data_IF_804814832131
#
_entry.id   IF_804814832131
#
_cell.length_a   1.000
_cell.length_b   1.000
_cell.length_c   1.000
_cell.angle_alpha   90.00
_cell.angle_beta   90.00
_cell.angle_gamma   90.00
#
_symmetry.space_group_name_H-M   'P 1'
#
loop_
_entity.id
_entity.type
_entity.pdbx_description
1 polymer ?
#
# COMPACT_ATOMS: atom_id res chain seq x y z
N UNK A 1 12.14 1.31 8.80
CA UNK A 1 11.28 2.37 8.55
C UNK A 1 10.26 2.80 10.03
N UNK A 2 10.09 3.95 11.08
CA UNK A 2 9.48 4.36 11.29
C UNK A 2 7.91 4.25 11.38
N UNK A 3 7.28 3.40 12.00
CA UNK A 3 5.83 3.12 11.31
C UNK A 3 4.76 4.55 11.18
N UNK A 4 5.14 5.56 11.88
CA UNK A 4 4.82 6.78 11.65
C UNK A 4 4.74 7.05 10.49
N UNK A 5 5.84 6.88 9.53
CA UNK A 5 6.53 7.17 8.31
C UNK A 5 5.50 6.45 7.08
N UNK A 6 5.52 4.91 7.27
CA UNK A 6 4.52 4.37 6.77
C UNK A 6 2.95 4.61 6.79
N UNK A 7 2.65 4.83 7.92
CA UNK A 7 0.94 5.18 8.06
C UNK A 7 0.91 6.52 7.48
N UNK A 8 1.90 7.65 7.51
CA UNK A 8 1.64 8.86 6.48
C UNK A 8 1.99 8.51 5.43
N UNK A 9 2.53 7.78 5.05
CA UNK A 9 3.08 7.13 3.21
C UNK A 9 1.25 6.95 2.52
N UNK A 10 1.14 5.88 3.52
CA UNK A 10 -0.19 5.27 3.16
C UNK A 10 -1.51 6.02 3.22
N UNK A 11 -1.82 7.07 3.75
CA UNK A 11 -2.56 8.02 4.38
C UNK A 11 -2.85 8.88 3.03
N UNK A 12 -1.12 9.45 2.49
CA UNK A 12 -1.64 10.69 1.61
C UNK A 12 -1.06 9.98 0.19
N UNK A 13 -0.46 8.99 -0.48
CA UNK A 13 -0.28 8.27 -1.43
C UNK A 13 -1.56 8.03 -2.35
N UNK A 14 -2.69 8.02 -1.62
CA UNK A 14 -4.08 8.32 -2.67
C UNK A 14 -4.13 9.96 -3.40
N UNK A 15 -3.96 10.49 -2.58
CA UNK A 15 -3.81 11.94 -3.31
C UNK A 15 -2.55 12.60 -4.23
N UNK A 16 -1.39 12.06 -3.44
CA UNK A 16 -0.32 11.96 -4.15
C UNK A 16 -0.41 11.53 -5.83
N UNK A 17 -1.22 9.65 -5.80
CA UNK A 17 -1.05 9.44 -7.15
C UNK A 17 -2.19 10.23 -7.86
N UNK A 18 -2.54 11.12 -7.97
CA UNK A 18 -3.57 12.13 -7.94
C UNK A 18 -2.85 13.05 -9.19
N UNK A 19 -1.68 13.65 -8.42
CA UNK A 19 -0.83 14.71 -9.21
C UNK A 19 -0.97 14.84 -10.41
N UNK A 20 -0.16 13.85 -10.76
CA UNK A 20 -0.04 13.98 -12.58
C UNK A 20 -1.50 13.99 -13.28
N UNK A 21 -2.10 13.55 -12.85
CA UNK A 21 -3.10 13.80 -13.32
C UNK A 21 -3.87 15.75 -13.43
N UNK A 22 -2.99 16.24 -12.51
CA UNK A 22 -3.73 17.58 -12.05
C UNK A 22 -4.16 17.73 -11.25
N UNK A 23 -4.54 19.47 -10.28
CA UNK A 23 -5.07 19.42 -9.14
C UNK A 23 -6.63 18.79 -9.00
N UNK A 24 -7.20 18.99 -10.23
CA UNK A 24 -8.71 18.98 -10.55
C UNK A 24 -9.15 17.11 -9.99
N UNK A 25 -7.87 16.56 -10.39
CA UNK A 25 -7.79 15.24 -10.31
C UNK A 25 -8.01 14.85 -8.45
N UNK A 26 -7.01 15.87 -7.79
CA UNK A 26 -6.68 16.25 -6.33
C UNK A 26 -8.12 16.40 -5.60
N UNK A 27 -8.61 17.71 -5.99
CA UNK A 27 -9.94 18.60 -5.57
C UNK A 27 -11.07 17.54 -5.30
N UNK A 28 -11.61 16.56 -6.65
CA UNK A 28 -12.18 15.15 -6.52
C UNK A 28 -12.19 14.49 -5.44
N UNK A 29 -11.25 14.22 -4.79
CA UNK A 29 -11.05 13.65 -3.11
C UNK A 29 -11.30 14.80 -2.06
N UNK A 30 -11.67 15.39 -1.86
CA UNK A 30 -11.16 16.83 -1.28
C UNK A 30 -13.18 17.60 -1.80
N UNK A 31 -14.02 17.29 -0.73
CA UNK A 31 -15.40 18.25 -1.23
C UNK A 31 -15.32 19.63 -0.03
N UNK A 32 -16.00 19.88 -0.42
CA UNK A 32 -16.37 21.81 -0.07
C UNK A 32 -15.64 21.97 1.22
N UNK A 33 -15.21 23.26 1.29
CA UNK A 33 -14.26 23.60 2.08
C UNK A 33 -14.73 23.12 3.60
N UNK A 34 -16.16 23.30 3.85
CA UNK A 34 -17.11 22.21 4.89
C UNK A 34 -16.47 20.72 5.81
N UNK A 35 -16.06 19.96 4.48
CA UNK A 35 -16.01 18.65 4.50
C UNK A 35 -14.31 18.11 3.88
N UNK A 36 -13.44 18.80 3.57
CA UNK A 36 -11.96 18.79 3.38
C UNK A 36 -11.30 17.91 4.11
N UNK A 37 -11.27 18.09 5.56
CA UNK A 37 -11.44 16.99 6.52
C UNK A 37 -11.61 15.54 6.51
N UNK A 38 -13.01 15.85 6.37
CA UNK A 38 -13.03 14.24 5.59
C UNK A 38 -12.72 13.51 4.24
N UNK A 39 -12.89 14.10 3.62
CA UNK A 39 -12.10 13.86 2.66
C UNK A 39 -11.09 13.49 2.26
N UNK A 40 -9.83 13.61 2.99
CA UNK A 40 -8.39 13.84 3.50
C UNK A 40 -8.38 12.50 3.92
N UNK A 41 -9.34 12.14 5.11
CA UNK A 41 -9.21 10.77 5.75
C UNK A 41 -10.22 9.63 5.45
N UNK A 42 -10.84 9.60 4.00
CA UNK A 42 -11.74 8.89 3.86
C UNK A 42 -10.92 8.34 3.11
N UNK A 43 -10.73 8.26 1.66
CA UNK A 43 -9.42 7.87 0.99
C UNK A 43 -8.03 7.17 1.99
N UNK A 44 -7.66 8.11 2.46
CA UNK A 44 -6.73 7.56 3.25
C UNK A 44 -6.90 6.78 4.32
N UNK A 45 -7.67 6.96 5.20
CA UNK A 45 -8.13 5.91 5.85
C UNK A 45 -8.14 4.25 5.54
N UNK A 46 -8.91 4.19 4.49
CA UNK A 46 -9.05 2.76 3.77
C UNK A 46 -7.91 2.54 3.22
N UNK A 47 -6.78 3.22 2.68
CA UNK A 47 -5.43 3.15 1.95
C UNK A 47 -4.70 2.57 3.34
N UNK A 48 -4.95 2.80 4.50
CA UNK A 48 -4.57 2.05 5.84
C UNK A 48 -4.48 0.38 6.01
N UNK A 49 -5.43 0.35 5.31
CA UNK A 49 -5.41 -1.59 5.05
C UNK A 49 -4.04 -2.44 5.07
N UNK A 50 -3.42 -1.78 4.10
CA UNK A 50 -1.62 -2.06 3.53
C UNK A 50 -0.91 -1.97 4.48
N UNK A 51 -0.99 -0.77 5.66
CA UNK A 51 -0.49 -0.89 7.05
C UNK A 51 -0.57 -2.32 7.89
N UNK A 52 -1.74 -2.82 8.20
CA UNK A 52 -1.50 -4.01 8.65
C UNK A 52 -1.17 -5.05 8.55
N UNK A 53 -0.52 -5.15 6.97
CA UNK A 53 0.10 -6.28 6.44
C UNK A 53 1.37 -5.92 6.89
N UNK A 54 2.22 -4.70 6.49
CA UNK A 54 3.75 -4.51 7.14
C UNK A 54 3.36 -4.23 8.99
N UNK A 55 2.89 -4.12 9.59
CA UNK A 55 2.66 -4.22 10.83
C UNK A 55 2.71 -5.99 11.39
N UNK A 56 1.97 -6.67 10.35
CA UNK A 56 2.18 -7.83 10.86
C UNK A 56 3.65 -8.60 10.72
N UNK A 57 3.80 -7.91 9.47
CA UNK A 57 5.60 -8.36 8.73
C UNK A 57 6.35 -7.80 10.03
N UNK A 58 6.32 -6.80 10.54
CA UNK A 58 7.36 -6.48 11.53
C UNK A 58 7.61 -7.40 12.76
N UNK A 59 5.84 -8.11 12.92
CA UNK A 59 6.17 -8.13 14.13
C UNK A 59 6.70 -10.00 14.74
N UNK A 60 6.22 -10.61 13.31
CA UNK A 60 6.69 -12.23 13.32
C UNK A 60 8.67 -12.39 12.65
N UNK A 61 8.91 -11.54 12.60
CA UNK A 61 10.23 -11.50 11.43
C UNK A 61 11.60 -11.47 12.84
N UNK A 62 12.08 -11.97 13.36
CA UNK A 62 13.56 -12.18 14.00
C UNK A 62 14.38 -11.74 12.99
N UNK A 63 15.60 -10.98 13.59
CA UNK A 63 16.20 -9.83 12.45
C UNK A 63 17.10 -10.87 11.72
N UNK A 64 16.41 -10.12 10.61
CA UNK A 64 16.52 -10.61 9.10
C UNK A 64 16.59 -9.73 8.28
N UNK A 65 16.39 -9.43 6.78
CA UNK A 65 17.39 -8.67 5.97
C UNK A 65 16.16 -7.50 5.36
N UNK A 66 16.36 -6.49 5.68
CA UNK A 66 15.30 -5.29 5.71
C UNK A 66 14.45 -5.74 3.78
N UNK A 67 14.99 -6.19 3.13
CA UNK A 67 14.43 -6.73 1.90
C UNK A 67 13.22 -7.39 2.21
N UNK A 68 13.24 -8.17 3.42
CA UNK A 68 11.87 -8.96 3.54
C UNK A 68 10.39 -7.38 3.45
N UNK A 69 10.79 -6.93 4.09
CA UNK A 69 9.70 -5.58 4.41
C UNK A 69 10.22 -4.60 3.43
N UNK A 70 10.91 -4.23 2.31
CA UNK A 70 11.12 -3.18 1.26
C UNK A 70 10.32 -3.65 0.02
N UNK A 71 10.36 -4.86 0.12
CA UNK A 71 9.80 -5.92 -1.12
C UNK A 71 8.42 -5.70 -1.10
N UNK A 72 7.64 -6.00 0.36
CA UNK A 72 5.62 -5.91 0.14
C UNK A 72 5.69 -4.19 0.08
N UNK A 73 6.43 -3.42 0.71
CA UNK A 73 6.15 -2.37 0.54
C UNK A 73 6.00 -1.28 -0.49
N UNK A 74 6.73 -1.65 -1.44
CA UNK A 74 7.42 -1.09 -2.65
C UNK A 74 6.02 -1.67 -3.56
N UNK A 75 5.68 -2.94 -3.78
CA UNK A 75 4.62 -3.84 -3.95
C UNK A 75 3.23 -3.03 -3.81
N UNK A 76 2.80 -3.03 -2.52
CA UNK A 76 1.61 -2.63 -2.07
C UNK A 76 1.17 -0.89 -2.29
N UNK A 77 2.25 0.14 -2.41
CA UNK A 77 2.87 1.33 -2.93
C UNK A 77 2.65 1.61 -4.21
N UNK A 78 3.30 0.93 -5.24
CA UNK A 78 3.08 0.33 -6.77
C UNK A 78 1.23 0.40 -6.97
N UNK A 79 0.94 -0.66 -6.19
CA UNK A 79 -0.44 -1.34 -6.79
C UNK A 79 -1.68 -0.15 -6.10
N UNK A 80 -1.34 0.58 -5.50
CA UNK A 80 -2.28 1.51 -4.66
C UNK A 80 -2.23 2.80 -6.00
N UNK A 81 -0.67 3.40 -5.94
CA UNK A 81 -0.66 4.44 -7.18
C UNK A 81 -1.25 4.17 -8.60
N UNK A 82 -1.30 2.67 -8.73
CA UNK A 82 -1.72 2.16 -10.24
C UNK A 82 -3.30 2.13 -10.05
N UNK A 83 -4.13 1.71 -8.79
CA UNK A 83 -5.30 1.89 -8.59
C UNK A 83 -5.83 3.18 -8.27
N UNK A 84 -5.18 4.00 -7.83
CA UNK A 84 -5.81 5.72 -8.04
C UNK A 84 -5.34 6.63 -9.11
N UNK A 85 -4.52 6.36 -9.67
CA UNK A 85 -3.84 6.72 -10.92
C UNK A 85 -5.24 6.70 -11.98
N UNK A 86 -6.13 5.37 -12.22
CA UNK A 86 -6.18 4.95 -13.07
C UNK A 86 -8.23 5.23 -13.65
N UNK A 87 -8.73 5.56 -12.23
CA UNK A 87 -9.74 5.51 -11.97
C UNK A 87 -10.35 6.70 -11.68
N UNK A 88 -11.11 7.99 -13.31
CA UNK A 88 -11.47 9.13 -12.45
C UNK A 88 -12.80 8.74 -11.82
N UNK A 89 -13.09 9.47 -10.44
CA UNK A 89 -14.10 9.74 -10.02
C UNK A 89 -15.43 10.38 -10.73
N UNK A 90 -14.66 11.25 -11.52
CA UNK A 90 -15.99 12.10 -11.86
C UNK A 90 -16.75 11.18 -13.38
N UNK A 91 -15.95 10.64 -13.72
CA UNK A 91 -16.41 9.68 -14.73
C UNK A 91 -17.48 8.05 -14.21
N UNK A 92 -17.38 7.94 -13.37
CA UNK A 92 -18.50 6.66 -13.08
C UNK A 92 -18.59 6.70 -11.46
N UNK A 93 -19.40 5.68 -11.07
CA UNK A 93 -19.75 5.53 -9.59
C UNK A 93 -19.38 4.51 -9.46
N UNK A 94 -19.13 3.65 -10.44
CA UNK A 94 -18.31 2.38 -10.05
C UNK A 94 -17.24 2.80 -9.54
N UNK A 95 -16.21 3.74 -10.05
CA UNK A 95 -14.90 4.17 -10.31
C UNK A 95 -14.57 4.49 -8.04
N UNK A 96 -15.60 4.85 -8.04
CA UNK A 96 -15.50 5.34 -6.28
C UNK A 96 -16.00 4.07 -5.64
N UNK A 97 -16.69 3.09 -6.00
CA UNK A 97 -16.93 2.13 -5.06
C UNK A 97 -15.10 1.14 -5.60
N UNK A 98 -14.42 1.24 -6.67
CA UNK A 98 -13.47 0.55 -6.78
C UNK A 98 -12.27 1.17 -5.69
N UNK A 99 -12.37 2.31 -5.52
CA UNK A 99 -11.13 2.87 -4.90
C UNK A 99 -11.56 3.00 -3.69
N UNK A 100 -12.64 2.14 -3.17
CA UNK A 100 -12.70 2.40 -1.62
C UNK A 100 -12.30 0.47 -1.29
N UNK A 101 -12.45 -0.31 -2.49
CA UNK A 101 -12.55 -1.84 -1.95
C UNK A 101 -10.93 -1.92 -2.79
N UNK A 102 -10.73 -1.27 -3.61
CA UNK A 102 -8.74 -1.79 -3.97
C UNK A 102 -7.81 -2.01 -2.81
N UNK A 103 -7.58 -0.88 -1.95
CA UNK A 103 -7.04 -0.82 -0.39
C UNK A 103 -6.56 -2.82 0.02
N UNK A 104 -8.23 -3.13 0.15
CA UNK A 104 -8.25 -4.86 0.49
C UNK A 104 -7.11 -5.54 -0.58
N UNK A 105 -7.79 -5.77 -1.84
CA UNK A 105 -7.15 -6.39 -2.78
C UNK A 105 -5.11 -6.10 -2.95
N UNK A 106 -4.52 -4.54 -2.27
CA UNK A 106 -3.67 -4.50 -2.14
C UNK A 106 -2.64 -4.42 -1.13
N UNK A 107 -3.52 -5.19 -0.30
CA UNK A 107 -3.39 -5.58 1.68
C UNK A 107 -2.88 -7.41 0.83
N UNK A 108 -3.85 -7.79 0.60
CA UNK A 108 -4.05 -9.33 0.00
C UNK A 108 -2.57 -9.46 -1.42
N UNK A 109 -2.58 -8.52 -1.89
CA UNK A 109 -1.00 -8.53 -2.46
C UNK A 109 0.40 -8.15 -1.59
N UNK A 110 0.27 -7.15 -0.79
CA UNK A 110 1.44 -7.26 0.33
C UNK A 110 1.29 -8.63 1.25
N UNK A 111 0.44 -9.08 1.28
CA UNK A 111 0.25 -10.35 2.26
C UNK A 111 1.18 -11.36 1.14
N UNK A 112 0.56 -11.86 -0.01
CA UNK A 112 1.36 -12.87 -0.63
C UNK A 112 2.56 -12.54 -1.25
N UNK A 113 3.02 -11.05 -1.14
CA UNK A 113 4.81 -10.62 -1.34
C UNK A 113 5.25 -10.87 -0.32
N UNK A 114 4.94 -10.38 0.52
CA UNK A 114 5.63 -10.92 2.05
C UNK A 114 5.92 -12.55 1.83
N UNK A 115 4.66 -13.23 1.76
CA UNK A 115 5.04 -14.62 2.04
C UNK A 115 5.94 -15.35 0.93
N UNK A 116 6.12 -15.08 -0.11
CA UNK A 116 7.07 -14.97 -1.32
C UNK A 116 8.42 -14.76 -1.08
N UNK A 117 8.44 -13.68 -0.74
CA UNK A 117 9.96 -13.30 0.02
C UNK A 117 10.21 -14.00 1.20
N UNK A 118 9.32 -14.40 1.79
CA UNK A 118 9.98 -15.29 2.89
C UNK A 118 9.86 -16.50 2.38
N UNK A 119 9.39 -17.47 1.84
CA UNK A 119 9.62 -18.42 0.64
C UNK A 119 11.05 -18.54 -0.05
N UNK A 120 11.44 -17.14 -0.76
CA UNK A 120 12.63 -17.08 -0.77
C UNK A 120 13.71 -17.18 -0.30
N UNK A 121 14.00 -16.47 0.37
CA UNK A 121 14.84 -16.44 2.01
C UNK A 121 14.82 -17.85 2.62
N UNK A 122 13.76 -18.39 2.55
CA UNK A 122 14.59 -20.27 3.04
C UNK A 122 14.71 -20.72 2.34
N UNK A 123 14.52 -20.59 1.04
CA UNK A 123 14.91 -21.79 0.21
C UNK A 123 16.43 -21.44 0.17
N UNK A 124 16.87 -20.08 0.09
CA UNK A 124 17.93 -19.69 -0.39
C UNK A 124 18.96 -20.24 0.58
N UNK A 125 18.40 -20.01 2.23
CA UNK A 125 19.53 -20.39 3.20
C UNK A 125 19.70 -21.78 3.33
N UNK A 126 18.36 -22.86 2.63
CA UNK A 126 18.48 -24.15 2.33
C UNK A 126 19.40 -24.52 1.87
N UNK A 127 19.71 -24.11 0.71
CA UNK A 127 20.72 -24.50 -0.45
C UNK A 127 22.28 -23.95 0.01
N UNK A 128 22.52 -22.99 0.80
CA UNK A 128 23.83 -22.72 1.32
C UNK A 128 23.81 -23.41 2.24
N UNK A 129 23.35 -24.40 3.29
CA UNK A 129 23.46 -25.37 4.06
C UNK A 129 23.96 -26.49 3.54
N UNK A 130 23.15 -27.01 2.40
CA UNK A 130 23.31 -28.54 1.41
C UNK A 130 24.63 -28.05 0.37
N UNK A 131 25.36 -27.02 0.43
CA UNK A 131 26.31 -26.64 -0.40
C UNK A 131 27.99 -26.60 0.06
N UNK A 132 27.18 -26.67 1.62
CA UNK A 132 28.62 -26.54 2.94
C UNK A 132 29.12 -28.06 3.21
N UNK A 133 27.87 -29.18 3.07
CA UNK A 133 28.15 -30.44 3.94
C UNK A 133 28.50 -31.21 2.42
#
# INVERSE_FOLDING_TARGET
>A
MKKAAVLLWFLLLPYLSRLPGGIEWVKAYLPDEGMMLFGLVFFGAFNLLPVVVMSAASKVVPPRPRVVTVIPFVVMSVATVVAHFDYDLSSDAQAAIWLIVAPAFVAILGAVSLALTRAAIWLAARQEESSRD
#
